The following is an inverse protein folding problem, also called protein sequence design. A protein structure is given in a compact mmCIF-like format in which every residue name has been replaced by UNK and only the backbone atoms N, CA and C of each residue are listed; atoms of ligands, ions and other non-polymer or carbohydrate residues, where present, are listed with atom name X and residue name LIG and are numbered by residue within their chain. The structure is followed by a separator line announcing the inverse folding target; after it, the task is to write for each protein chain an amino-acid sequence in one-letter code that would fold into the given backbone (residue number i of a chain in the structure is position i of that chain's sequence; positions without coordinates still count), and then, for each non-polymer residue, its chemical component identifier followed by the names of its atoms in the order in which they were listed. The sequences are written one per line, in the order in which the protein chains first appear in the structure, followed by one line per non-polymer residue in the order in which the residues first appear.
data_IF_882010340156
#
_entry.id   IF_882010340156
#
_cell.length_a   1.000
_cell.length_b   1.000
_cell.length_c   1.000
_cell.angle_alpha   90.00
_cell.angle_beta   90.00
_cell.angle_gamma   90.00
#
_symmetry.space_group_name_H-M   'P 1'
#
loop_
_entity.id
_entity.type
_entity.pdbx_description
1 polymer ?
#
# COMPACT_ATOMS: atom_id res chain seq x y z
N UNK A 1 58.94 -22.70 -37.40
CA UNK A 1 57.80 -23.77 -36.65
C UNK A 1 56.53 -23.21 -35.34
N UNK A 2 56.05 -22.56 -35.66
CA UNK A 2 54.38 -22.53 -35.62
C UNK A 2 54.35 -22.95 -34.04
N UNK A 3 53.75 -21.93 -33.19
CA UNK A 3 52.13 -21.07 -33.62
C UNK A 3 51.67 -21.07 -32.23
N UNK A 4 51.23 -19.54 -32.19
CA UNK A 4 49.76 -19.07 -31.35
C UNK A 4 49.99 -19.73 -30.17
N UNK A 5 49.68 -19.68 -28.92
CA UNK A 5 49.50 -19.73 -27.77
C UNK A 5 48.88 -18.64 -27.21
N UNK A 6 47.96 -18.47 -26.80
CA UNK A 6 47.42 -16.61 -26.29
C UNK A 6 46.21 -16.51 -26.36
N UNK A 7 44.93 -17.32 -26.49
CA UNK A 7 43.49 -17.02 -26.62
C UNK A 7 42.77 -17.64 -25.63
N UNK A 8 43.10 -18.73 -24.46
CA UNK A 8 42.03 -19.44 -24.03
C UNK A 8 41.65 -18.86 -22.19
N UNK A 9 42.76 -17.48 -21.69
CA UNK A 9 42.47 -17.33 -20.46
C UNK A 9 41.03 -16.30 -20.29
N UNK A 10 40.52 -16.04 -20.95
CA UNK A 10 39.78 -15.03 -20.87
C UNK A 10 38.51 -15.47 -21.00
N UNK A 11 38.00 -16.47 -21.44
CA UNK A 11 36.95 -17.39 -22.13
C UNK A 11 36.06 -17.79 -20.68
N UNK A 12 36.92 -18.79 -19.94
CA UNK A 12 36.23 -19.09 -18.16
C UNK A 12 35.71 -17.84 -17.64
N UNK A 13 35.89 -16.43 -17.53
CA UNK A 13 35.58 -15.50 -16.51
C UNK A 13 34.27 -15.26 -17.21
N UNK A 14 34.31 -15.40 -18.42
CA UNK A 14 32.83 -14.43 -19.07
C UNK A 14 31.96 -15.13 -18.94
N UNK A 15 31.75 -16.73 -19.19
CA UNK A 15 30.73 -17.44 -19.25
C UNK A 15 30.05 -17.80 -17.74
N UNK A 16 30.90 -17.72 -16.70
CA UNK A 16 29.75 -17.38 -15.40
C UNK A 16 28.93 -16.03 -15.26
N UNK A 17 29.58 -14.99 -15.50
CA UNK A 17 28.66 -13.91 -15.92
C UNK A 17 27.84 -13.75 -17.03
N UNK A 18 28.08 -14.08 -17.65
CA UNK A 18 26.97 -14.63 -19.10
C UNK A 18 25.95 -15.43 -18.33
N UNK A 19 25.65 -16.38 -17.10
CA UNK A 19 24.62 -17.26 -16.84
C UNK A 19 24.16 -16.59 -15.54
N UNK A 20 25.01 -15.72 -14.68
CA UNK A 20 23.94 -15.09 -13.82
C UNK A 20 23.06 -13.46 -14.63
N UNK A 21 23.98 -13.31 -15.17
CA UNK A 21 23.19 -12.33 -15.86
C UNK A 21 21.39 -12.49 -16.40
N UNK A 22 21.12 -13.94 -16.90
CA UNK A 22 20.20 -14.42 -17.44
C UNK A 22 19.14 -14.96 -16.19
N UNK A 23 19.94 -15.25 -15.08
CA UNK A 23 19.00 -15.21 -14.28
C UNK A 23 18.22 -13.91 -13.40
N UNK A 24 19.19 -12.71 -13.19
CA UNK A 24 19.31 -11.51 -12.94
C UNK A 24 17.90 -10.64 -13.36
N UNK A 25 17.02 -11.15 -14.55
CA UNK A 25 15.83 -10.37 -14.78
C UNK A 25 14.83 -10.95 -13.88
N UNK A 26 14.54 -12.32 -13.60
CA UNK A 26 14.03 -12.94 -12.86
C UNK A 26 13.89 -12.58 -11.24
N UNK A 27 15.59 -12.45 -10.91
CA UNK A 27 15.37 -11.86 -9.56
C UNK A 27 14.85 -10.61 -9.36
N UNK A 28 14.76 -9.89 -10.41
CA UNK A 28 14.75 -8.77 -10.09
C UNK A 28 12.86 -8.89 -10.07
N UNK A 29 12.54 -9.36 -10.99
CA UNK A 29 11.42 -9.45 -11.27
C UNK A 29 10.56 -9.75 -9.74
N UNK A 30 11.19 -11.17 -9.27
CA UNK A 30 10.51 -11.23 -7.89
C UNK A 30 10.79 -10.54 -6.97
N UNK A 31 11.86 -9.67 -6.70
CA UNK A 31 11.81 -8.74 -5.96
C UNK A 31 10.70 -7.49 -5.63
N UNK A 32 10.85 -7.01 -6.80
CA UNK A 32 9.46 -6.24 -7.25
C UNK A 32 7.43 -6.67 -6.88
N UNK A 33 7.78 -7.60 -7.17
CA UNK A 33 6.67 -8.90 -6.66
C UNK A 33 6.54 -9.03 -5.54
N UNK A 34 7.65 -8.84 -4.45
CA UNK A 34 7.79 -9.00 -3.27
C UNK A 34 7.47 -8.06 -2.40
N UNK A 35 8.24 -7.17 -3.07
CA UNK A 35 7.70 -4.88 -2.73
C UNK A 35 6.52 -5.12 -3.48
N UNK A 36 6.08 -5.46 -4.16
CA UNK A 36 4.54 -4.92 -4.65
C UNK A 36 3.77 -5.53 -3.02
N UNK A 37 3.55 -6.73 -2.62
CA UNK A 37 3.17 -7.33 -1.76
C UNK A 37 3.28 -6.80 -0.19
N UNK A 38 4.96 -6.17 0.14
CA UNK A 38 4.91 -5.01 1.07
C UNK A 38 3.58 -4.01 0.87
N UNK A 39 3.86 -3.21 -0.20
CA UNK A 39 2.86 -2.09 -0.15
C UNK A 39 1.33 -2.38 0.43
N UNK A 40 0.88 -3.57 -0.77
CA UNK A 40 -0.64 -3.85 -0.32
C UNK A 40 -0.64 -4.06 1.22
N UNK A 41 0.24 -5.12 1.82
CA UNK A 41 -0.26 -4.96 3.74
C UNK A 41 0.25 -4.06 4.17
N UNK A 42 0.92 -3.04 3.86
CA UNK A 42 1.25 -1.71 4.56
C UNK A 42 0.33 -0.95 4.50
N UNK A 43 -0.93 -1.26 2.90
CA UNK A 43 -1.96 -0.14 3.16
C UNK A 43 -2.85 -0.64 3.43
N UNK A 44 -3.43 -2.01 3.78
CA UNK A 44 -4.00 -2.81 4.95
C UNK A 44 -3.74 -1.98 6.19
N UNK A 45 -3.13 -2.07 7.03
CA UNK A 45 -2.52 -1.14 8.42
C UNK A 45 -2.86 0.10 8.15
N UNK A 46 -2.26 0.61 7.17
CA UNK A 46 -2.92 2.31 7.01
C UNK A 46 -4.65 2.15 7.11
N UNK A 47 -5.30 1.37 6.15
CA UNK A 47 -6.63 1.50 6.08
C UNK A 47 -7.45 0.89 7.45
N UNK A 48 -7.09 0.17 8.06
CA UNK A 48 -7.40 -0.01 9.67
C UNK A 48 -7.66 1.03 10.71
N UNK A 49 -5.87 1.68 10.43
CA UNK A 49 -5.65 2.78 11.80
C UNK A 49 -6.16 3.87 11.21
N UNK A 50 -6.62 4.31 10.24
CA UNK A 50 -7.52 5.64 9.68
C UNK A 50 -8.83 4.95 9.79
N UNK A 51 -9.78 4.12 9.81
CA UNK A 51 -10.71 3.59 10.17
C UNK A 51 -10.95 3.99 11.44
N UNK A 52 -10.04 3.51 12.24
CA UNK A 52 -10.04 3.04 13.70
C UNK A 52 -10.53 5.33 14.16
N UNK A 53 -9.52 5.70 13.99
CA UNK A 53 -9.66 7.34 14.21
C UNK A 53 -10.65 8.17 13.61
N UNK A 54 -11.27 8.09 12.30
CA UNK A 54 -12.35 8.28 11.81
C UNK A 54 -13.54 8.08 12.48
N UNK A 55 -13.13 6.32 12.93
CA UNK A 55 -14.86 6.12 13.66
C UNK A 55 -14.50 6.85 15.42
N UNK A 56 -13.94 7.25 15.71
CA UNK A 56 -13.66 7.65 16.97
C UNK A 56 -13.19 9.16 17.27
N UNK A 57 -13.11 9.83 16.02
CA UNK A 57 -13.11 11.45 16.01
C UNK A 57 -15.02 11.22 15.82
N UNK A 58 -15.56 10.48 15.19
CA UNK A 58 -17.03 10.80 14.39
C UNK A 58 -18.00 10.50 15.79
N UNK A 59 -17.81 9.45 16.54
CA UNK A 59 -18.30 9.16 18.14
C UNK A 59 -18.24 10.39 18.81
N UNK A 60 -17.10 11.00 18.92
CA UNK A 60 -16.76 11.80 19.99
C UNK A 60 -17.65 13.52 19.33
N UNK A 61 -17.74 13.64 18.15
CA UNK A 61 -18.10 14.98 17.37
C UNK A 61 -19.75 15.10 17.67
N UNK A 62 -20.60 16.16 17.50
CA UNK A 62 -21.91 16.58 17.88
C UNK A 62 -22.08 15.84 16.09
N UNK A 63 -24.03 15.66 16.40
CA UNK A 63 -24.07 14.76 15.24
C UNK A 63 -24.20 15.52 14.03
N UNK A 64 -24.08 16.80 13.83
CA UNK A 64 -24.38 18.31 12.45
C UNK A 64 -22.70 18.35 12.29
N UNK A 65 -21.51 17.76 12.94
CA UNK A 65 -20.11 17.81 12.51
C UNK A 65 -19.45 16.44 12.04
N UNK A 66 -20.33 15.36 12.76
CA UNK A 66 -19.58 14.01 12.38
C UNK A 66 -19.10 13.68 11.46
N UNK A 67 -19.51 13.58 9.88
CA UNK A 67 -18.98 13.82 8.87
C UNK A 67 -17.52 14.45 8.62
N UNK A 68 -17.98 15.57 8.95
CA UNK A 68 -16.59 15.79 8.84
C UNK A 68 -14.94 15.65 9.71
N UNK A 69 -15.32 15.59 10.73
CA UNK A 69 -14.67 15.29 11.98
C UNK A 69 -13.92 13.70 11.66
N UNK A 70 -14.96 12.92 11.09
CA UNK A 70 -14.44 11.75 10.55
C UNK A 70 -13.77 11.40 9.26
N UNK A 71 -14.19 12.58 8.39
CA UNK A 71 -13.18 12.59 7.32
C UNK A 71 -11.55 13.46 7.18
N UNK A 72 -11.83 14.03 7.99
CA UNK A 72 -10.40 15.19 8.64
C UNK A 72 -9.49 13.79 9.45
N UNK A 73 -10.20 13.10 10.55
CA UNK A 73 -9.44 12.12 11.34
C UNK A 73 -8.92 11.59 10.16
N UNK A 74 -9.46 10.60 9.74
CA UNK A 74 -9.06 9.45 8.90
C UNK A 74 -8.31 9.96 7.47
N UNK A 75 -7.92 11.07 7.46
CA UNK A 75 -7.22 11.39 6.28
C UNK A 75 -5.75 12.41 7.23
N UNK A 76 -6.11 12.32 8.01
CA UNK A 76 -4.98 13.11 8.91
C UNK A 76 -3.66 12.88 8.75
N UNK A 77 -3.86 11.23 9.24
CA UNK A 77 -2.76 10.25 9.30
C UNK A 77 -1.87 9.67 8.24
N UNK A 78 -2.65 9.94 6.80
CA UNK A 78 -2.27 9.36 5.69
C UNK A 78 -0.96 9.87 5.33
N UNK A 79 0.29 8.88 4.90
CA UNK A 79 1.40 9.52 4.19
C UNK A 79 0.67 10.13 2.90
N UNK A 80 1.41 11.54 2.32
CA UNK A 80 0.85 12.01 1.11
C UNK A 80 0.83 11.14 -0.22
N UNK A 81 1.51 9.75 -0.41
CA UNK A 81 1.19 8.96 -1.38
C UNK A 81 0.35 8.22 -1.14
N UNK A 82 -0.60 8.21 -0.24
CA UNK A 82 -2.16 7.20 0.43
C UNK A 82 -3.06 8.64 0.06
N UNK A 83 -2.77 9.49 0.56
CA UNK A 83 -3.92 10.35 1.08
C UNK A 83 -4.58 10.97 -0.10
N UNK A 84 -4.25 10.66 -1.50
CA UNK A 84 -4.86 11.52 -3.00
C UNK A 84 -5.55 10.40 -3.43
N UNK A 85 -4.97 8.95 -2.62
CA UNK A 85 -5.72 7.74 -3.68
C UNK A 85 -6.96 7.08 -2.28
N UNK A 86 -6.87 8.10 -1.26
CA UNK A 86 -7.91 7.66 -0.41
C UNK A 86 -9.20 8.34 -0.31
N UNK A 87 -10.13 7.85 0.46
CA UNK A 87 -11.72 7.79 0.34
C UNK A 87 -12.05 7.75 2.06
N UNK A 88 -12.36 8.38 2.60
CA UNK A 88 -13.47 8.25 3.96
C UNK A 88 -14.81 8.59 3.94
N UNK A 89 -15.88 7.41 3.96
CA UNK A 89 -16.90 7.19 4.89
C UNK A 89 -17.55 7.39 6.12
N UNK A 90 -18.27 7.66 6.87
CA UNK A 90 -18.91 7.48 8.06
C UNK A 90 -20.30 7.09 8.01
N UNK A 91 -21.00 6.18 8.75
CA UNK A 91 -22.34 6.23 8.91
C UNK A 91 -23.17 6.03 10.58
N UNK A 92 -23.92 7.20 10.72
CA UNK A 92 -24.57 6.25 11.98
C UNK A 92 -25.48 5.87 12.04
N UNK A 93 -26.20 4.90 12.35
CA UNK A 93 -26.97 4.14 12.16
C UNK A 93 -27.62 3.09 13.58
N UNK A 94 -28.49 3.15 14.18
CA UNK A 94 -29.27 2.06 15.57
C UNK A 94 -28.36 2.32 16.22
N UNK A 95 -27.45 3.04 16.78
CA UNK A 95 -26.69 3.65 18.00
C UNK A 95 -25.55 3.26 18.00
N UNK A 96 -24.65 2.93 16.70
CA UNK A 96 -23.46 2.71 16.05
C UNK A 96 -23.14 3.99 15.13
N UNK A 97 -21.86 4.19 15.40
CA UNK A 97 -20.67 5.01 14.50
C UNK A 97 -20.16 3.85 13.54
N UNK A 98 -19.53 3.84 12.50
CA UNK A 98 -19.00 3.25 11.68
C UNK A 98 -18.18 3.72 10.40
N UNK A 99 -16.94 3.61 10.36
CA UNK A 99 -16.40 4.06 9.01
C UNK A 99 -15.55 2.87 8.41
N UNK A 100 -15.85 3.39 6.61
CA UNK A 100 -15.56 3.03 5.38
C UNK A 100 -13.94 3.55 5.46
N UNK A 101 -13.05 3.33 4.80
CA UNK A 101 -11.88 3.83 4.24
C UNK A 101 -11.22 2.88 3.34
N UNK A 102 -11.04 3.84 2.39
CA UNK A 102 -10.59 2.89 0.80
C UNK A 102 -9.47 3.77 0.70
N UNK A 103 -8.48 2.86 0.16
CA UNK A 103 -7.30 3.27 0.27
C UNK A 103 -6.65 2.36 -1.41
N UNK A 104 -6.16 3.43 -1.93
CA UNK A 104 -5.51 2.95 -3.51
C UNK A 104 -4.07 2.71 -2.67
N UNK A 105 -3.37 1.17 -3.45
CA UNK A 105 -1.96 0.69 -2.85
C UNK A 105 -1.09 1.86 -4.12
N UNK A 106 -0.35 2.43 -3.93
CA UNK A 106 0.31 3.15 -5.29
C UNK A 106 1.22 2.17 -5.64
N UNK A 107 1.43 2.33 -7.06
CA UNK A 107 2.68 1.39 -7.76
C UNK A 107 3.95 1.85 -7.88
N UNK A 108 4.70 0.83 -7.69
CA UNK A 108 6.04 1.20 -7.65
C UNK A 108 6.91 0.95 -9.41
N UNK A 109 6.15 1.21 -10.59
CA UNK A 109 6.21 1.16 -11.89
C UNK A 109 4.71 1.78 -12.44
N UNK A 110 4.32 2.93 -12.09
CA UNK A 110 3.21 4.01 -13.05
C UNK A 110 3.45 3.67 -14.12
N UNK A 111 3.27 2.66 -15.11
CA UNK A 111 2.77 3.26 -16.49
C UNK A 111 3.31 1.82 -17.15
N UNK A 112 3.59 0.94 -16.82
CA UNK A 112 4.17 -0.54 -17.02
C UNK A 112 3.27 -1.44 -16.73
N UNK A 113 2.66 -1.31 -16.04
CA UNK A 113 1.65 -2.39 -15.15
C UNK A 113 0.69 -1.39 -14.17
N UNK A 114 -0.82 -1.83 -14.75
CA UNK A 114 -1.77 -0.62 -14.19
C UNK A 114 -2.33 -1.83 -13.71
N UNK A 115 -2.45 -2.19 -12.52
CA UNK A 115 -3.31 -2.80 -11.30
C UNK A 115 -3.92 -2.08 -10.57
N UNK A 116 -5.12 -1.83 -10.28
CA UNK A 116 -5.86 -0.96 -9.61
C UNK A 116 -6.32 -1.87 -8.39
N UNK A 117 -5.25 -2.00 -7.59
CA UNK A 117 -5.52 -2.87 -5.99
C UNK A 117 -6.36 -1.53 -5.24
N UNK A 118 -7.70 -1.69 -4.93
CA UNK A 118 -7.85 -0.77 -3.67
C UNK A 118 -8.09 -1.18 -2.53
N UNK A 119 -7.67 -0.85 -1.04
CA UNK A 119 -7.90 -1.47 0.29
C UNK A 119 -8.91 -1.16 1.08
N UNK A 120 -9.62 -2.06 1.68
CA UNK A 120 -10.70 -0.97 2.45
C UNK A 120 -10.42 -1.63 3.95
N UNK A 121 -10.78 -0.62 5.23
CA UNK A 121 -10.63 -0.45 6.37
C UNK A 121 -11.87 0.05 6.98
N UNK A 122 -12.73 -1.14 7.51
CA UNK A 122 -13.75 -0.88 8.40
C UNK A 122 -13.68 -0.97 10.15
N UNK A 123 -14.10 -0.04 11.03
CA UNK A 123 -14.29 0.04 12.03
C UNK A 123 -15.69 0.52 12.57
N UNK A 124 -16.59 0.13 13.68
CA UNK A 124 -17.41 0.47 13.93
C UNK A 124 -16.93 0.71 15.37
N UNK A 125 -18.22 1.42 16.45
CA UNK A 125 -18.57 1.69 17.46
C UNK A 125 -19.70 2.54 18.23
N UNK A 126 -20.04 2.16 19.17
CA UNK A 126 -21.44 2.45 19.89
C UNK A 126 -21.42 3.44 20.73
N UNK A 127 -22.15 4.58 19.72
CA UNK A 127 -22.89 5.89 19.82
C UNK A 127 -23.40 6.02 21.65
N UNK A 128 -22.34 6.47 22.51
CA UNK A 128 -22.77 6.87 23.67
C UNK A 128 -23.92 7.86 24.09
N UNK A 129 -24.90 7.20 24.46
CA UNK A 129 -25.99 8.56 24.61
C UNK A 129 -25.63 9.56 25.40
N UNK A 130 -24.82 11.15 25.04
CA UNK A 130 -24.76 11.63 26.74
C UNK A 130 -26.14 12.04 26.98
N UNK A 131 -26.78 11.33 28.06
CA UNK A 131 -27.98 11.97 28.56
C UNK A 131 -28.33 13.00 29.31
#
# INVERSE_FOLDING_TARGET
MSGLRGRDRARDGGQVTIEFLGMTPVIIATLVVLWQLVLVGYTYTLAGNAADEAVRAATAAERGARQGACREAGLDKLPGSWEGGASVGCDAAGGFVTADVRIEVPLLFPGTLSLPFTVHGHAGAVEEEDD
#
